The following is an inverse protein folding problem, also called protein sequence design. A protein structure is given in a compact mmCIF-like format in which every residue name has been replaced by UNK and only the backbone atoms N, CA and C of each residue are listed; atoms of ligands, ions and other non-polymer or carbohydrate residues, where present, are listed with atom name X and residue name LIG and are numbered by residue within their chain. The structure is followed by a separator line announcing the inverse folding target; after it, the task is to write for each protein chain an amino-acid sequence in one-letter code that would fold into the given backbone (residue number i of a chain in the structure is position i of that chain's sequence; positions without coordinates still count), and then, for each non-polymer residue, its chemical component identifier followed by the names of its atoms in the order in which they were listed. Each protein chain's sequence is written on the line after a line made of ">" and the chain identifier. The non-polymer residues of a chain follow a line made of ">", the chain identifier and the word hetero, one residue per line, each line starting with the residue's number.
data_IF_616705683063
#
_entry.id   IF_616705683063
#
_cell.length_a   1.000
_cell.length_b   1.000
_cell.length_c   1.000
_cell.angle_alpha   90.00
_cell.angle_beta   90.00
_cell.angle_gamma   90.00
#
_symmetry.space_group_name_H-M   'P 1'
#
loop_
_entity.id
_entity.type
_entity.pdbx_description
1 polymer ?
#
# COMPACT_ATOMS: atom_id res chain seq x y z
N UNK A 1 -4.00 15.27 16.11
CA UNK A 1 -3.28 14.74 16.05
C UNK A 1 -2.89 13.77 14.07
N UNK A 2 -1.62 14.31 14.56
CA UNK A 2 -0.93 13.91 13.24
C UNK A 2 -1.09 12.28 12.68
N UNK A 3 -1.57 11.96 12.03
CA UNK A 3 -1.42 10.45 11.79
C UNK A 3 0.07 10.30 11.64
N UNK A 4 0.37 8.37 11.96
CA UNK A 4 2.12 7.98 11.83
C UNK A 4 2.33 8.32 10.93
N UNK A 5 4.33 8.24 10.12
CA UNK A 5 4.24 8.98 9.25
C UNK A 5 5.78 7.65 9.06
N UNK A 6 5.63 7.11 8.09
CA UNK A 6 7.13 5.65 8.48
C UNK A 6 7.68 5.89 6.61
N UNK A 7 8.99 5.93 6.52
CA UNK A 7 9.54 5.88 5.20
C UNK A 7 10.86 5.43 4.97
N UNK A 8 11.01 4.89 4.21
CA UNK A 8 12.65 4.03 4.13
C UNK A 8 12.61 4.40 2.72
N UNK A 9 13.82 3.69 2.01
CA UNK A 9 14.49 3.33 0.83
C UNK A 9 15.12 1.95 0.47
N UNK A 10 14.40 1.52 -0.29
CA UNK A 10 15.29 0.43 -1.03
C UNK A 10 15.59 0.40 -2.31
N UNK A 11 16.65 -0.77 -2.62
CA UNK A 11 17.06 -0.85 -3.30
C UNK A 11 16.50 -1.99 -4.26
N UNK A 12 16.11 -1.48 -5.43
CA UNK A 12 14.86 -2.50 -5.92
C UNK A 12 14.81 -2.47 -7.35
N UNK A 13 14.85 -3.60 -8.06
CA UNK A 13 14.16 -3.19 -9.65
C UNK A 13 12.24 -2.95 -9.83
N UNK A 14 11.67 -3.48 -8.82
CA UNK A 14 10.35 -3.49 -8.55
C UNK A 14 10.09 -2.16 -7.98
N UNK A 15 9.04 -1.57 -8.34
CA UNK A 15 8.48 -0.10 -7.81
C UNK A 15 7.47 -0.59 -6.61
N UNK A 16 6.89 -1.83 -6.50
CA UNK A 16 6.01 -2.08 -5.28
C UNK A 16 6.37 -3.66 -4.77
N UNK A 17 6.85 -3.32 -3.37
CA UNK A 17 7.12 -4.43 -2.83
C UNK A 17 5.84 -5.20 -1.92
N UNK A 18 6.17 -6.49 -2.15
CA UNK A 18 4.89 -7.53 -1.47
C UNK A 18 5.18 -7.27 0.09
N UNK A 19 4.01 -6.66 0.77
CA UNK A 19 3.99 -6.64 2.12
C UNK A 19 2.97 -7.27 2.87
N UNK A 20 2.88 -8.24 1.92
CA UNK A 20 0.83 -9.03 2.25
C UNK A 20 0.03 -8.35 2.46
N UNK A 21 -0.15 -6.59 2.54
CA UNK A 21 -1.42 -5.77 2.09
C UNK A 21 -1.92 -5.81 0.82
N UNK A 22 -3.03 -5.77 0.98
CA UNK A 22 -3.80 -5.65 -0.32
C UNK A 22 -4.44 -3.66 -0.64
N UNK A 23 -3.16 -3.07 -1.88
CA UNK A 23 -3.38 -2.01 -2.01
C UNK A 23 -4.15 -1.85 -3.39
N UNK A 24 -5.04 -0.62 -3.40
CA UNK A 24 -5.39 -0.38 -4.83
C UNK A 24 -4.65 0.93 -5.34
N UNK A 25 -3.90 1.06 -6.35
CA UNK A 25 -3.48 2.88 -6.93
C UNK A 25 -4.37 3.41 -6.88
N UNK A 26 -5.04 4.75 -6.72
CA UNK A 26 -6.31 6.09 -6.92
C UNK A 26 -5.57 6.71 -7.67
N UNK A 27 -3.82 7.34 -7.44
CA UNK A 27 -3.25 8.18 -8.15
C UNK A 27 -2.18 8.12 -8.21
N UNK A 28 -1.57 8.85 -9.46
CA UNK A 28 -0.54 9.05 -9.74
C UNK A 28 -0.02 10.13 -10.34
N UNK A 29 0.84 11.02 -9.61
CA UNK A 29 1.56 12.27 -10.12
C UNK A 29 2.79 12.23 -10.25
N UNK A 30 3.59 12.78 -11.94
CA UNK A 30 4.34 12.80 -12.20
C UNK A 30 5.41 14.31 -11.85
N UNK A 31 6.70 13.42 -11.07
CA UNK A 31 7.68 14.51 -10.47
C UNK A 31 8.70 15.58 -11.43
N UNK A 32 8.68 16.29 -10.74
CA UNK A 32 9.55 17.38 -11.43
C UNK A 32 11.24 17.03 -11.20
N UNK A 33 11.61 17.01 -12.25
CA UNK A 33 13.10 16.54 -12.65
C UNK A 33 13.16 15.23 -12.25
N UNK A 34 12.41 14.03 -12.46
CA UNK A 34 12.23 12.74 -12.42
C UNK A 34 11.78 11.98 -13.62
N UNK A 35 12.03 10.77 -14.31
CA UNK A 35 11.86 9.95 -14.92
C UNK A 35 10.64 9.29 -14.97
N UNK A 36 10.29 8.68 -13.51
CA UNK A 36 9.50 8.22 -12.90
C UNK A 36 8.75 8.96 -11.99
N UNK A 37 7.17 8.48 -12.25
CA UNK A 37 6.01 8.95 -11.33
C UNK A 37 6.09 8.75 -10.41
N UNK A 38 5.49 9.04 -9.31
CA UNK A 38 4.83 9.09 -8.07
C UNK A 38 3.57 8.11 -8.32
N UNK A 39 3.59 6.86 -7.68
CA UNK A 39 2.10 6.39 -7.19
C UNK A 39 1.64 6.36 -5.90
N UNK A 40 0.45 6.79 -5.66
CA UNK A 40 -0.10 6.52 -4.71
C UNK A 40 -1.25 5.38 -4.50
N UNK A 41 -1.49 4.69 -3.33
CA UNK A 41 -2.15 3.82 -3.22
C UNK A 41 -2.57 3.66 -1.60
N UNK A 42 -3.64 2.82 -1.54
CA UNK A 42 -4.91 3.12 -0.36
C UNK A 42 -5.15 1.66 -0.31
N UNK A 43 -4.98 1.27 1.60
CA UNK A 43 -5.09 0.08 1.85
C UNK A 43 -6.94 -0.41 0.70
N UNK A 44 -6.98 -1.67 0.56
CA UNK A 44 -8.46 -2.14 0.17
C UNK A 44 -9.34 -2.44 1.29
N UNK A 45 -9.03 -3.02 2.36
CA UNK A 45 -9.34 -3.64 3.77
C UNK A 45 -10.32 -2.97 4.13
N UNK A 46 -11.74 -3.03 4.40
CA UNK A 46 -12.91 -2.21 4.96
C UNK A 46 -12.36 -1.29 6.44
N UNK A 47 -12.36 -0.26 6.33
CA UNK A 47 -12.44 0.60 7.39
C UNK A 47 -11.15 0.98 7.78
N UNK A 48 -9.94 0.70 6.81
CA UNK A 48 -8.56 0.46 6.89
C UNK A 48 -8.49 2.34 5.94
N UNK A 49 -7.89 2.93 7.25
CA UNK A 49 -7.35 4.52 5.90
C UNK A 49 -6.00 4.28 5.66
N UNK A 50 -5.17 3.59 5.96
CA UNK A 50 -3.71 3.23 5.57
C UNK A 50 -3.30 3.65 4.03
N UNK A 51 -2.76 4.70 3.95
CA UNK A 51 -1.85 4.97 2.44
C UNK A 51 -0.70 4.95 2.36
N UNK A 52 0.26 4.43 1.06
CA UNK A 52 1.02 4.12 1.00
C UNK A 52 1.60 5.28 -0.27
N UNK A 53 2.73 5.51 -0.53
CA UNK A 53 3.05 6.34 -1.60
C UNK A 53 4.57 5.93 -2.05
N UNK A 54 4.43 5.40 -3.53
CA UNK A 54 6.12 4.72 -3.68
C UNK A 54 6.15 5.63 -4.93
N UNK A 55 7.96 6.23 -4.98
CA UNK A 55 8.69 6.92 -5.93
C UNK A 55 10.23 6.48 -5.72
N UNK A 56 10.47 6.46 -6.85
CA UNK A 56 12.21 6.11 -7.51
C UNK A 56 12.97 7.65 -7.42
N UNK A 57 14.15 7.49 -6.32
CA UNK A 57 14.83 8.62 -6.40
C UNK A 57 15.17 9.23 -8.22
N UNK A 58 15.42 10.54 -8.52
CA UNK A 58 15.64 10.59 -9.53
C UNK A 58 17.02 10.87 -10.21
N UNK A 59 18.06 11.04 -9.00
CA UNK A 59 19.24 10.14 -9.24
C UNK A 59 19.80 8.58 -9.17
N UNK A 60 19.00 8.05 -8.62
CA UNK A 60 19.29 6.18 -8.37
C UNK A 60 18.11 5.81 -9.00
N UNK A 61 17.22 5.66 -10.51
CA UNK A 61 16.59 4.48 -10.45
C UNK A 61 16.26 3.42 -9.42
N UNK A 62 17.29 2.56 -8.98
CA UNK A 62 17.10 1.81 -8.33
C UNK A 62 16.73 1.90 -7.05
N UNK A 63 16.76 3.01 -6.09
CA UNK A 63 16.28 3.60 -5.31
C UNK A 63 14.89 3.78 -4.95
N UNK A 64 13.87 3.18 -4.53
CA UNK A 64 12.68 3.38 -4.17
C UNK A 64 12.58 3.62 -2.84
N UNK A 65 11.70 4.53 -2.90
CA UNK A 65 11.46 5.33 -1.20
C UNK A 65 9.89 4.89 -1.43
N UNK A 66 9.69 4.44 -0.28
CA UNK A 66 8.02 3.91 -0.08
C UNK A 66 7.93 4.93 1.51
N UNK A 67 6.62 5.56 1.64
CA UNK A 67 6.30 6.31 2.98
C UNK A 67 4.80 5.56 3.10
N UNK A 68 4.80 4.97 4.04
CA UNK A 68 3.31 5.07 4.86
C UNK A 68 2.55 5.95 5.31
N UNK A 69 1.56 6.35 5.43
CA UNK A 69 0.74 7.39 6.59
C UNK A 69 -0.06 6.30 7.18
N UNK A 70 -0.51 6.46 8.53
CA UNK A 70 -1.44 5.35 8.91
C UNK A 70 -0.64 4.09 10.14
N UNK A 71 -1.57 3.00 10.77
CA UNK A 71 -1.52 1.91 11.23
C UNK A 71 -2.66 1.21 10.50
N UNK A 72 -2.46 -0.45 10.27
CA UNK A 72 -3.16 -1.00 10.06
C UNK A 72 -3.75 -1.74 11.12
N UNK A 73 -4.99 -2.16 10.82
CA UNK A 73 -6.04 -2.36 12.16
C UNK A 73 -6.81 -3.64 11.96
N UNK A 74 -5.79 -4.27 11.12
CA UNK A 74 -5.98 -5.23 10.59
C UNK A 74 -4.84 -6.64 10.46
N UNK A 75 -4.93 -7.86 9.65
CA UNK A 75 -3.92 -8.73 9.59
C UNK A 75 -3.12 -8.49 7.93
N UNK A 76 -2.44 -8.40 7.80
CA UNK A 76 -1.86 -8.37 6.37
C UNK A 76 -3.09 -9.19 5.18
N UNK A 77 -3.45 -11.04 5.66
CA UNK A 77 -4.43 -11.71 4.89
C UNK A 77 -5.79 -11.70 5.14
N UNK A 78 -6.48 -10.93 6.04
CA UNK A 78 -8.01 -10.52 5.90
C UNK A 78 -8.72 -10.43 5.33
N UNK A 79 -8.76 -11.47 4.70
CA UNK A 79 -10.16 -11.90 4.12
C UNK A 79 -11.20 -11.66 4.53
N UNK A 80 -11.80 -10.71 5.24
CA UNK A 80 -13.34 -10.75 5.59
C UNK A 80 -14.27 -10.26 4.71
N UNK A 81 -14.14 -11.56 3.83
CA UNK A 81 -15.66 -11.71 3.00
C UNK A 81 -15.56 -13.65 2.69
N UNK A 82 -15.54 -13.89 3.77
CA UNK A 82 -15.59 -15.86 3.70
C UNK A 82 -17.58 -15.41 4.87
N UNK A 83 -18.00 -15.88 3.87
CA UNK A 83 -19.48 -15.91 4.50
C UNK A 83 -19.77 -17.08 4.74
N UNK A 84 -18.99 -17.25 6.24
CA UNK A 84 -18.96 -18.64 6.57
C UNK A 84 -20.59 -18.18 8.09
N UNK A 85 -21.63 -18.04 7.42
CA UNK A 85 -22.90 -18.30 8.88
C UNK A 85 -23.57 -19.02 8.12
N UNK A 86 -23.23 -20.25 8.18
CA UNK A 86 -24.07 -21.64 8.09
C UNK A 86 -25.48 -21.68 6.92
N UNK A 87 -24.93 -22.00 5.84
CA UNK A 87 -25.80 -23.23 5.00
C UNK A 87 -25.72 -24.74 5.06
N UNK A 88 -25.71 -24.86 6.76
CA UNK A 88 -25.56 -26.42 7.19
C UNK A 88 -26.38 -26.60 8.17
N UNK A 89 -27.94 -26.58 8.09
CA UNK A 89 -28.96 -27.00 8.55
C UNK A 89 -29.87 -27.73 7.62
N UNK A 90 -29.96 -28.03 6.45
CA UNK A 90 -31.04 -29.10 6.39
C UNK A 90 -30.39 -30.16 5.79
N UNK A 91 -30.82 -31.43 6.68
CA UNK A 91 -30.88 -32.36 6.32
C UNK A 91 -32.19 -33.03 7.59
#
# INVERSE_FOLDING_TARGET
>A
MREPRFCFQTRSDVDVLDDGYKWRKYGQKVVKNSLHPRSYYRCTHTNCRVKKRVERLSEDCRMVITTYEGRHTHSPNDDQNSSENECFKSF
#
